data_IF_796038425595
#
_entry.id   IF_796038425595
#
_cell.length_a   1.000
_cell.length_b   1.000
_cell.length_c   1.000
_cell.angle_alpha   90.00
_cell.angle_beta   90.00
_cell.angle_gamma   90.00
#
_symmetry.space_group_name_H-M   'P 1'
#
loop_
_entity.id
_entity.type
_entity.pdbx_description
1 polymer ?
#
# COMPACT_ATOMS: atom_id res chain seq x y z
N UNK A 1 4.67 -6.20 -10.47
CA UNK A 1 4.43 -4.66 -10.61
C UNK A 1 5.04 -4.26 -11.74
N UNK A 2 6.58 -4.02 -11.69
CA UNK A 2 7.28 -3.85 -13.01
C UNK A 2 7.23 -4.40 -13.95
N UNK A 3 6.56 -5.77 -14.08
CA UNK A 3 6.21 -6.35 -15.22
C UNK A 3 4.98 -6.02 -16.03
N UNK A 4 3.82 -5.35 -14.94
CA UNK A 4 2.84 -5.08 -15.45
C UNK A 4 3.09 -3.30 -15.81
N UNK A 5 3.69 -3.09 -16.12
CA UNK A 5 4.28 -1.26 -15.94
C UNK A 5 2.87 -0.45 -15.04
N UNK A 6 2.94 -1.44 -13.89
CA UNK A 6 2.14 -0.23 -13.07
C UNK A 6 3.20 0.54 -12.08
N UNK A 7 3.06 1.70 -12.54
CA UNK A 7 3.87 3.34 -11.67
C UNK A 7 3.18 3.23 -10.56
N UNK A 8 3.53 2.84 -9.58
CA UNK A 8 3.18 2.97 -7.85
C UNK A 8 4.37 3.92 -7.44
N UNK A 9 5.11 3.91 -7.85
CA UNK A 9 5.93 5.27 -7.64
C UNK A 9 7.10 4.41 -6.10
N UNK A 10 6.95 2.80 -6.20
CA UNK A 10 7.25 2.53 -5.07
C UNK A 10 9.56 2.66 -4.79
N UNK A 11 9.68 2.75 -3.27
CA UNK A 11 10.57 3.40 -2.37
C UNK A 11 10.90 2.63 -1.30
N UNK A 12 11.85 2.06 -1.42
CA UNK A 12 12.59 1.27 -0.42
C UNK A 12 12.87 2.42 0.76
N UNK A 13 12.10 2.65 1.57
CA UNK A 13 12.50 4.30 2.23
C UNK A 13 12.23 3.79 4.11
N UNK A 14 12.34 2.68 4.33
CA UNK A 14 12.07 1.99 5.57
C UNK A 14 10.89 2.85 6.33
N UNK A 15 11.25 1.99 7.52
CA UNK A 15 10.51 2.75 8.16
C UNK A 15 10.77 3.51 9.81
N UNK A 16 10.44 4.51 10.56
CA UNK A 16 10.72 4.92 11.97
C UNK A 16 9.66 4.79 12.76
N UNK A 17 9.90 4.51 14.10
CA UNK A 17 8.83 4.78 14.94
C UNK A 17 9.22 5.36 16.11
N UNK A 18 9.40 6.47 16.59
CA UNK A 18 9.91 7.22 17.40
C UNK A 18 9.21 7.52 18.68
N UNK A 19 9.94 7.47 19.99
CA UNK A 19 9.04 7.72 20.94
C UNK A 19 9.64 9.00 21.93
N UNK A 20 8.72 9.31 22.76
CA UNK A 20 8.81 10.79 23.43
C UNK A 20 9.25 10.42 24.76
N UNK A 21 8.82 9.58 25.21
CA UNK A 21 8.69 9.17 26.93
C UNK A 21 9.28 7.51 27.09
N UNK A 22 9.53 7.50 28.67
CA UNK A 22 9.95 6.05 28.81
C UNK A 22 9.86 4.51 28.49
N UNK A 23 8.03 5.34 28.43
CA UNK A 23 6.94 4.24 28.65
C UNK A 23 6.94 3.73 26.72
N UNK A 24 7.37 4.62 26.07
CA UNK A 24 6.96 4.42 24.83
C UNK A 24 8.39 3.93 23.97
N UNK A 25 9.67 4.29 24.77
CA UNK A 25 10.68 3.41 24.79
C UNK A 25 10.71 1.83 25.07
N UNK A 26 10.04 2.26 25.57
CA UNK A 26 9.88 0.04 26.31
C UNK A 26 8.79 -0.54 25.20
N UNK A 27 7.88 0.07 24.64
CA UNK A 27 7.21 -0.76 23.63
C UNK A 27 8.09 -0.78 22.02
N UNK A 28 9.18 0.15 22.08
CA UNK A 28 9.87 0.20 20.97
C UNK A 28 10.83 -0.73 21.36
N UNK A 29 11.56 -1.21 22.50
CA UNK A 29 12.42 -2.25 22.62
C UNK A 29 11.70 -3.73 22.74
N UNK A 30 10.36 -3.66 23.25
CA UNK A 30 9.54 -5.47 22.93
C UNK A 30 9.38 -5.23 21.24
N UNK A 31 9.35 -4.06 20.34
CA UNK A 31 8.89 -4.51 18.80
C UNK A 31 10.27 -4.74 18.98
N UNK A 32 11.63 -3.87 18.87
CA UNK A 32 12.51 -4.79 18.72
C UNK A 32 13.24 -6.07 18.30
N UNK A 33 12.48 -6.62 19.62
CA UNK A 33 12.82 -7.87 20.40
C UNK A 33 11.82 -8.65 19.53
N UNK A 34 10.76 -8.38 19.19
CA UNK A 34 9.99 -9.04 18.57
C UNK A 34 10.29 -9.41 16.83
N UNK A 35 10.76 -7.90 16.44
CA UNK A 35 11.33 -8.57 15.27
C UNK A 35 12.32 -9.08 14.93
N UNK A 36 13.61 -9.66 16.09
CA UNK A 36 14.73 -10.14 16.14
C UNK A 36 14.15 -11.32 16.66
N UNK A 37 13.22 -12.12 16.25
CA UNK A 37 12.61 -13.31 16.94
C UNK A 37 12.30 -14.00 15.10
N UNK A 38 11.55 -12.75 14.67
CA UNK A 38 11.04 -13.36 12.96
C UNK A 38 12.56 -13.44 12.14
N UNK A 39 13.54 -12.92 12.79
CA UNK A 39 14.68 -12.68 11.28
C UNK A 39 14.63 -11.52 10.99
N UNK A 40 13.96 -9.91 11.70
CA UNK A 40 14.13 -9.21 11.06
C UNK A 40 14.99 -7.95 11.80
N UNK A 41 15.54 -7.33 10.77
CA UNK A 41 16.58 -6.27 11.15
C UNK A 41 16.13 -5.28 11.62
N UNK A 42 16.34 -4.54 12.68
CA UNK A 42 15.64 -3.37 13.08
C UNK A 42 16.96 -2.29 13.90
N UNK A 43 17.12 -1.05 13.76
CA UNK A 43 18.14 -0.39 14.44
C UNK A 43 17.75 0.54 15.50
N UNK A 44 18.14 0.65 16.92
CA UNK A 44 17.77 1.60 17.79
C UNK A 44 18.81 2.63 17.66
N UNK A 45 18.02 4.23 17.22
CA UNK A 45 18.66 5.41 17.18
C UNK A 45 18.72 5.82 18.29
N UNK A 46 19.24 6.47 19.26
CA UNK A 46 19.21 7.24 20.16
C UNK A 46 18.87 8.53 20.01
N UNK A 47 18.44 9.63 20.63
CA UNK A 47 17.38 11.16 20.55
C UNK A 47 18.48 11.89 19.92
N UNK A 48 19.94 12.26 20.44
CA UNK A 48 21.09 12.86 19.99
C UNK A 48 21.29 12.81 18.59
N UNK A 49 20.90 11.67 18.18
CA UNK A 49 21.33 11.89 16.25
C UNK A 49 20.20 11.44 15.28
N UNK A 50 18.48 11.20 16.20
CA UNK A 50 17.32 11.74 15.58
C UNK A 50 17.25 12.95 14.37
N UNK A 51 17.68 14.37 14.91
CA UNK A 51 17.64 15.46 14.03
C UNK A 51 18.35 15.12 12.95
N UNK A 52 19.50 14.22 12.68
CA UNK A 52 20.35 13.87 10.97
C UNK A 52 19.33 13.31 10.65
N UNK A 53 18.47 12.21 11.38
CA UNK A 53 17.90 11.26 10.32
C UNK A 53 16.12 11.88 9.74
N UNK A 54 15.65 12.41 11.01
CA UNK A 54 14.27 12.51 10.93
C UNK A 54 13.90 14.38 10.97
N UNK A 55 15.07 14.92 10.98
CA UNK A 55 14.89 16.12 11.00
C UNK A 55 14.37 17.35 12.26
N UNK A 56 14.30 16.23 13.71
CA UNK A 56 13.57 16.76 15.19
C UNK A 56 14.11 16.31 16.57
N UNK A 57 14.73 17.07 16.89
CA UNK A 57 14.99 16.37 18.52
C UNK A 57 14.04 15.89 19.14
N UNK A 58 12.59 16.49 19.15
CA UNK A 58 11.57 16.18 20.19
C UNK A 58 11.30 14.92 20.89
N UNK A 59 12.13 13.69 19.92
CA UNK A 59 12.03 12.50 20.79
C UNK A 59 13.00 12.07 21.19
N UNK A 60 13.23 10.80 22.13
CA UNK A 60 13.95 10.69 23.11
C UNK A 60 15.04 9.33 22.31
N UNK A 61 14.20 8.23 21.56
CA UNK A 61 14.64 7.25 20.74
C UNK A 61 13.53 6.88 19.76
N UNK A 62 14.18 6.23 18.49
CA UNK A 62 13.55 5.70 17.43
C UNK A 62 13.98 4.36 17.32
N UNK A 63 12.85 3.55 16.59
CA UNK A 63 13.45 2.21 15.68
C UNK A 63 13.03 2.64 14.50
N UNK A 64 14.29 2.04 13.69
CA UNK A 64 14.49 2.05 12.26
C UNK A 64 14.34 0.88 11.63
N UNK A 65 13.49 0.34 10.76
CA UNK A 65 13.49 -0.73 10.25
C UNK A 65 13.09 -0.70 8.35
N UNK A 66 14.40 -1.21 7.81
CA UNK A 66 14.77 -1.37 6.92
C UNK A 66 13.88 -1.99 5.92
N UNK A 67 13.72 -2.10 4.60
CA UNK A 67 12.94 -3.13 3.53
C UNK A 67 11.63 -2.81 4.19
N UNK A 68 11.35 -1.90 4.82
CA UNK A 68 9.70 -0.56 4.08
C UNK A 68 9.52 -0.31 3.36
N UNK A 69 8.37 -0.75 2.11
CA UNK A 69 8.14 0.01 0.84
C UNK A 69 6.98 1.36 1.48
N UNK A 70 7.61 2.37 0.61
CA UNK A 70 6.43 3.12 0.61
C UNK A 70 6.06 3.08 -1.04
N UNK A 71 4.76 3.45 -1.03
CA UNK A 71 4.27 3.37 -2.51
C UNK A 71 2.78 4.21 -2.45
N UNK A 72 2.44 4.89 -4.04
CA UNK A 72 1.27 4.98 -4.03
C UNK A 72 -0.44 4.10 -3.99
N UNK A 73 -0.83 3.94 -3.08
CA UNK A 73 -1.77 2.72 -3.06
C UNK A 73 -2.94 3.08 -4.30
N UNK A 74 -3.34 4.08 -4.72
CA UNK A 74 -4.21 4.33 -5.48
C UNK A 74 -3.42 3.93 -6.75
N UNK A 75 -2.48 4.80 -7.09
CA UNK A 75 -2.09 4.12 -8.58
C UNK A 75 -1.46 2.46 -8.52
N UNK A 76 -1.27 1.76 -7.75
CA UNK A 76 -1.05 0.38 -7.62
C UNK A 76 -2.32 -0.29 -8.09
N UNK A 77 -3.75 0.26 -7.10
CA UNK A 77 -4.69 -0.59 -7.55
C UNK A 77 -5.74 0.18 -8.89
N UNK A 78 -5.17 1.09 -9.39
CA UNK A 78 -5.52 1.17 -10.47
C UNK A 78 -4.83 0.34 -11.91
N UNK A 79 -3.23 0.84 -11.59
CA UNK A 79 -2.79 -0.30 -12.83
C UNK A 79 -2.80 -2.14 -12.65
N UNK A 80 -3.46 -2.27 -10.98
CA UNK A 80 -3.74 -3.78 -11.20
C UNK A 80 -5.27 -3.99 -11.96
N UNK A 81 -5.81 -2.93 -11.66
CA UNK A 81 -7.37 -2.96 -12.69
C UNK A 81 -7.44 -2.93 -14.30
N UNK A 82 -6.23 -1.94 -14.83
CA UNK A 82 -5.86 -1.96 -15.86
C UNK A 82 -5.15 -2.92 -16.51
N UNK A 83 -4.33 -3.66 -16.08
CA UNK A 83 -3.65 -5.29 -16.29
C UNK A 83 -4.11 -6.87 -15.78
N UNK A 84 -5.83 -6.39 -15.39
CA UNK A 84 -6.70 -7.50 -15.34
C UNK A 84 -6.62 -8.74 -16.02
N UNK A 85 -6.59 -10.14 -16.15
CA UNK A 85 -6.43 -10.92 -17.00
C UNK A 85 -7.89 -11.52 -17.71
N UNK A 86 -7.53 -11.79 -19.64
CA UNK A 86 -8.83 -11.70 -19.88
C UNK A 86 -9.83 -12.17 -19.40
N UNK A 87 -9.64 -13.33 -18.87
CA UNK A 87 -11.12 -13.93 -17.96
C UNK A 87 -11.61 -13.15 -17.11
N UNK A 88 -11.13 -11.98 -16.69
CA UNK A 88 -11.85 -10.98 -15.55
C UNK A 88 -12.73 -9.86 -15.91
N UNK A 89 -13.75 -9.61 -15.78
CA UNK A 89 -14.84 -8.45 -16.01
C UNK A 89 -14.50 -7.33 -15.18
N UNK A 90 -14.22 -6.18 -15.59
CA UNK A 90 -14.11 -5.26 -14.16
C UNK A 90 -15.51 -4.42 -14.27
N UNK A 91 -16.24 -4.27 -13.32
CA UNK A 91 -17.61 -3.63 -13.05
C UNK A 91 -17.15 -2.63 -12.02
N UNK A 92 -17.23 -1.52 -12.74
CA UNK A 92 -17.26 0.14 -12.03
C UNK A 92 -18.42 0.75 -11.52
N UNK A 93 -18.53 1.15 -10.52
CA UNK A 93 -19.80 1.83 -10.30
C UNK A 93 -21.29 1.07 -9.97
N UNK A 94 -21.13 0.03 -9.47
CA UNK A 94 -21.93 -0.55 -9.56
C UNK A 94 -22.71 -1.03 -8.45
N UNK A 95 -23.52 -0.47 -7.81
CA UNK A 95 -24.34 -0.47 -6.34
C UNK A 95 -24.13 -1.81 -5.79
N UNK A 96 -24.66 -2.67 -5.22
CA UNK A 96 -24.65 -4.00 -4.39
C UNK A 96 -26.19 -4.59 -4.95
N UNK A 97 -27.18 -3.56 -5.11
CA UNK A 97 -28.51 -4.31 -5.33
C UNK A 97 -28.55 -5.35 -6.65
N UNK A 98 -27.43 -5.50 -7.07
CA UNK A 98 -27.40 -6.81 -8.42
C UNK A 98 -27.76 -7.87 -7.16
N UNK A 99 -27.78 -8.40 -6.07
CA UNK A 99 -28.73 -9.64 -5.53
C UNK A 99 -30.04 -10.21 -6.14
N UNK A 100 -30.94 -9.33 -6.54
CA UNK A 100 -32.17 -9.39 -7.30
C UNK A 100 -32.19 -9.88 -9.06
N UNK A 101 -31.36 -9.55 -9.46
CA UNK A 101 -31.06 -9.42 -10.72
C UNK A 101 -30.89 -11.03 -11.81
N UNK A 102 -29.87 -11.45 -10.99
CA UNK A 102 -29.25 -13.39 -11.41
C UNK A 102 -30.65 -14.22 -11.45
N UNK A 103 -32.05 -13.91 -10.61
CA UNK A 103 -32.63 -14.97 -10.74
C UNK A 103 -33.46 -14.26 -12.05
N UNK A 104 -33.61 -13.75 -12.85
CA UNK A 104 -34.22 -13.38 -13.78
C UNK A 104 -33.28 -13.37 -14.66
N UNK A 105 -32.49 -14.25 -15.22
CA UNK A 105 -31.74 -14.27 -16.80
C UNK A 105 -33.33 -14.53 -17.74
N UNK A 106 -33.89 -13.53 -17.81
CA UNK A 106 -34.80 -13.25 -19.46
C UNK A 106 -34.90 -11.51 -20.06
N UNK A 107 -34.12 -11.45 -20.40
CA UNK A 107 -34.24 -9.95 -21.35
C UNK A 107 -33.62 -8.66 -20.87
N UNK A 108 -33.12 -8.40 -21.04
CA UNK A 108 -33.03 -7.06 -21.88
C UNK A 108 -33.22 -5.50 -20.86
N UNK A 109 -32.12 -4.91 -21.14
CA UNK A 109 -31.89 -3.11 -20.85
C UNK A 109 -31.08 -3.28 -19.33
N UNK A 110 -29.18 -3.39 -19.38
CA UNK A 110 -29.08 -2.53 -18.28
C UNK A 110 -27.90 -1.59 -19.17
N UNK A 111 -28.27 -0.27 -19.99
CA UNK A 111 -27.12 0.42 -20.34
C UNK A 111 -26.89 1.14 -19.48
N UNK A 112 -25.39 0.69 -19.16
CA UNK A 112 -24.27 1.55 -18.36
C UNK A 112 -23.68 1.70 -19.38
N UNK A 113 -23.12 2.82 -19.17
CA UNK A 113 -21.56 3.56 -19.74
C UNK A 113 -20.67 2.53 -19.88
N UNK A 114 -20.31 1.71 -21.51
CA UNK A 114 -19.10 1.09 -21.63
C UNK A 114 -18.52 1.89 -21.95
N UNK A 115 -17.62 1.93 -20.57
CA UNK A 115 -16.21 2.56 -21.23
C UNK A 115 -15.24 1.60 -21.64
N UNK A 116 -15.04 1.31 -22.79
CA UNK A 116 -14.23 0.28 -23.72
C UNK A 116 -12.77 1.51 -23.94
N UNK A 117 -12.15 1.54 -23.29
CA UNK A 117 -10.69 2.56 -23.65
C UNK A 117 -10.05 1.08 -24.92
N UNK A 118 -10.26 1.70 -25.67
CA UNK A 118 -9.00 0.99 -27.18
C UNK A 118 -7.86 1.42 -26.69
N UNK A 119 -7.15 0.62 -26.87
CA UNK A 119 -5.82 0.69 -26.81
C UNK A 119 -4.99 1.33 -28.23
N UNK A 120 -5.26 2.49 -28.45
CA UNK A 120 -4.15 2.96 -29.89
C UNK A 120 -2.70 2.78 -29.50
N UNK A 121 -2.76 1.71 -30.74
CA UNK A 121 -1.07 1.26 -30.95
C UNK A 121 -1.23 2.12 -32.38
N UNK A 122 0.11 2.97 -31.99
CA UNK A 122 0.34 4.38 -32.91
C UNK A 122 1.98 3.48 -33.02
N UNK A 123 2.07 3.17 -34.56
CA UNK A 123 3.87 3.37 -34.55
C UNK A 123 4.54 4.40 -34.91
#
# INVERSE_FOLDING_TARGET
MKEHGIECQMTESGKYQAAVGEKGVAILEAYRSGLEKIGRHAEMIPGKDLPDHIGTSYYQQALYIPGTILLQPSALVKGLADNLPSNVTLYENTPHHLHRLWRQSDASACSGHHYRRHADSGE
#
